data_IF_019860833975
#
_entry.id   IF_019860833975
#
_cell.length_a   1.000
_cell.length_b   1.000
_cell.length_c   1.000
_cell.angle_alpha   90.00
_cell.angle_beta   90.00
_cell.angle_gamma   90.00
#
_symmetry.space_group_name_H-M   'P 1'
#
loop_
_entity.id
_entity.type
_entity.pdbx_description
1 polymer ?
#
# COMPACT_ATOMS: atom_id res chain seq x y z
N UNK A 1 -21.55 -1.12 -45.47
CA UNK A 1 -20.49 -0.62 -44.96
C UNK A 1 -19.82 -1.42 -43.61
N UNK A 2 -20.40 -1.41 -42.11
CA UNK A 2 -20.95 -1.88 -40.86
C UNK A 2 -20.06 -3.49 -40.72
N UNK A 3 -20.58 -4.03 -41.65
CA UNK A 3 -20.23 -5.55 -42.13
C UNK A 3 -18.68 -5.95 -42.98
N UNK A 4 -18.13 -4.84 -43.53
CA UNK A 4 -16.67 -4.54 -44.05
C UNK A 4 -15.61 -4.01 -42.96
N UNK A 5 -15.92 -3.34 -42.51
CA UNK A 5 -15.19 -2.53 -41.36
C UNK A 5 -15.16 -3.78 -40.71
N UNK A 6 -15.58 -4.70 -40.16
CA UNK A 6 -15.65 -5.89 -38.82
C UNK A 6 -14.86 -6.96 -39.50
N UNK A 7 -14.88 -7.33 -40.87
CA UNK A 7 -13.83 -8.10 -41.77
C UNK A 7 -13.06 -7.80 -41.85
N UNK A 8 -12.41 -6.85 -41.79
CA UNK A 8 -10.77 -5.97 -42.28
C UNK A 8 -10.10 -5.83 -40.62
N UNK A 9 -11.36 -5.20 -39.67
CA UNK A 9 -10.30 -5.51 -38.71
C UNK A 9 -10.05 -6.94 -38.46
N UNK A 10 -10.90 -8.02 -38.20
CA UNK A 10 -10.28 -9.58 -37.92
C UNK A 10 -9.28 -9.72 -38.91
N UNK A 11 -8.95 -9.57 -40.25
CA UNK A 11 -8.21 -9.63 -41.37
C UNK A 11 -6.75 -8.74 -40.55
N UNK A 12 -6.90 -7.77 -40.12
CA UNK A 12 -5.52 -7.13 -39.49
C UNK A 12 -4.93 -7.91 -38.34
N UNK A 13 -6.01 -8.79 -37.15
CA UNK A 13 -5.76 -9.48 -35.94
C UNK A 13 -4.76 -10.25 -36.97
N UNK A 14 -5.20 -11.23 -37.76
CA UNK A 14 -5.03 -12.53 -37.69
C UNK A 14 -3.63 -12.32 -38.53
N UNK A 15 -3.64 -10.82 -39.46
CA UNK A 15 -2.10 -10.69 -39.82
C UNK A 15 -0.70 -10.31 -38.63
N UNK A 16 -1.53 -10.01 -37.75
CA UNK A 16 -0.19 -9.64 -36.90
C UNK A 16 0.41 -11.00 -35.68
N UNK A 17 -0.56 -11.97 -36.21
CA UNK A 17 0.30 -13.26 -35.23
C UNK A 17 1.07 -14.06 -36.40
N UNK A 18 1.71 -13.84 -37.93
CA UNK A 18 2.32 -14.43 -38.60
C UNK A 18 3.76 -14.10 -38.50
N UNK A 19 4.04 -12.94 -37.54
CA UNK A 19 5.36 -11.94 -37.61
C UNK A 19 6.15 -12.47 -36.72
N UNK A 20 6.00 -13.78 -36.00
CA UNK A 20 6.79 -14.59 -34.98
C UNK A 20 7.46 -15.68 -35.17
N UNK A 21 7.74 -16.39 -36.59
CA UNK A 21 8.02 -17.39 -36.13
C UNK A 21 10.04 -17.07 -36.85
N UNK A 22 11.25 -17.32 -35.61
CA UNK A 22 12.43 -16.80 -35.92
C UNK A 22 12.92 -18.27 -36.38
N UNK A 23 14.02 -17.84 -37.31
CA UNK A 23 14.08 -19.00 -37.59
C UNK A 23 15.96 -19.17 -36.45
N UNK A 24 16.04 -20.32 -36.56
CA UNK A 24 17.39 -21.19 -35.79
C UNK A 24 18.75 -20.71 -35.76
N UNK A 25 19.59 -20.71 -34.81
CA UNK A 25 20.91 -19.92 -34.80
C UNK A 25 21.49 -21.17 -34.84
N UNK A 26 22.74 -21.08 -35.58
CA UNK A 26 23.92 -22.01 -35.85
C UNK A 26 24.36 -21.85 -34.94
N UNK A 27 25.38 -23.33 -34.24
CA UNK A 27 26.02 -23.06 -33.30
C UNK A 27 27.82 -23.08 -33.68
N UNK A 28 28.12 -22.20 -33.21
CA UNK A 28 30.00 -22.13 -33.52
C UNK A 28 30.75 -22.33 -32.01
N UNK A 29 31.22 -24.06 -32.57
CA UNK A 29 32.32 -24.10 -31.17
C UNK A 29 33.11 -22.77 -31.17
N UNK A 30 34.22 -22.24 -29.97
CA UNK A 30 35.12 -22.45 -29.62
C UNK A 30 35.32 -21.53 -28.34
N UNK A 31 36.80 -21.53 -27.73
CA UNK A 31 36.69 -22.67 -26.51
C UNK A 31 36.97 -22.02 -25.14
N UNK A 32 36.69 -22.53 -23.78
CA UNK A 32 37.31 -22.63 -22.73
C UNK A 32 38.59 -21.82 -22.33
N UNK A 33 38.77 -20.95 -22.08
CA UNK A 33 39.67 -20.23 -21.27
C UNK A 33 39.31 -20.35 -19.72
N UNK A 34 39.65 -20.97 -19.15
CA UNK A 34 39.92 -21.03 -17.75
C UNK A 34 40.99 -19.94 -17.03
N UNK A 35 40.56 -18.97 -16.22
CA UNK A 35 41.32 -18.04 -15.34
C UNK A 35 40.80 -18.81 -13.80
N UNK A 36 42.17 -18.53 -13.61
CA UNK A 36 42.14 -19.38 -12.06
C UNK A 36 41.38 -18.37 -10.87
N UNK A 37 40.36 -19.01 -10.02
CA UNK A 37 40.19 -18.40 -8.80
C UNK A 37 41.61 -18.28 -7.59
N UNK A 38 41.42 -17.22 -6.86
CA UNK A 38 42.29 -16.82 -6.08
C UNK A 38 42.00 -17.57 -4.91
N UNK A 39 42.97 -18.11 -4.41
CA UNK A 39 42.88 -18.61 -2.49
C UNK A 39 42.40 -18.07 -1.43
N UNK A 40 42.05 -18.04 -0.77
CA UNK A 40 41.82 -17.08 0.77
C UNK A 40 42.83 -16.77 1.45
N UNK A 41 43.07 -15.03 1.32
CA UNK A 41 43.94 -15.15 2.31
C UNK A 41 43.39 -15.52 3.97
N UNK A 42 44.62 -15.54 4.45
CA UNK A 42 44.64 -15.85 6.18
C UNK A 42 44.27 -14.41 6.77
N UNK A 43 42.77 -14.90 7.97
CA UNK A 43 42.61 -14.59 8.94
C UNK A 43 43.16 -13.52 9.72
N UNK A 44 43.50 -12.50 9.94
CA UNK A 44 43.79 -11.92 11.03
C UNK A 44 42.47 -11.39 12.08
N UNK A 45 42.67 -12.24 12.95
CA UNK A 45 41.82 -12.43 14.63
C UNK A 45 42.51 -10.79 14.69
N UNK A 46 41.28 -9.61 14.39
CA UNK A 46 40.80 -8.71 15.15
C UNK A 46 40.34 -9.13 16.63
N UNK A 47 40.50 -8.61 17.66
CA UNK A 47 39.84 -8.51 19.22
C UNK A 47 38.44 -7.94 19.25
N UNK A 48 37.49 -9.27 19.91
CA UNK A 48 36.18 -8.96 20.18
C UNK A 48 35.89 -8.08 21.15
N UNK A 49 35.49 -7.30 20.90
CA UNK A 49 34.84 -5.97 22.35
C UNK A 49 33.87 -6.49 23.14
N UNK A 50 34.46 -6.70 24.34
CA UNK A 50 33.25 -7.42 25.39
C UNK A 50 31.49 -7.06 25.19
N UNK A 51 30.97 -8.03 25.44
CA UNK A 51 29.56 -7.17 25.53
C UNK A 51 29.18 -6.52 26.63
N UNK A 52 28.41 -5.10 25.63
CA UNK A 52 27.90 -4.25 26.68
C UNK A 52 26.70 -4.93 27.53
N UNK A 53 26.47 -4.77 28.69
CA UNK A 53 25.21 -5.39 29.40
C UNK A 53 24.13 -4.61 29.12
N UNK A 54 23.27 -5.19 28.27
CA UNK A 54 21.88 -4.77 28.38
C UNK A 54 21.56 -4.49 29.23
N UNK A 55 20.83 -3.34 30.03
CA UNK A 55 19.95 -3.20 31.25
C UNK A 55 18.73 -3.16 30.16
N UNK A 56 18.34 -4.66 30.50
CA UNK A 56 16.76 -4.93 30.40
C UNK A 56 15.96 -3.37 30.70
N UNK A 57 15.13 -2.92 29.95
CA UNK A 57 14.30 -2.22 30.45
C UNK A 57 13.16 -2.96 30.84
N UNK A 58 12.54 -3.43 31.98
CA UNK A 58 11.23 -4.23 32.10
C UNK A 58 10.22 -3.00 31.37
N UNK A 59 9.73 -3.37 30.48
CA UNK A 59 8.29 -2.72 29.43
C UNK A 59 7.63 -3.37 30.64
N UNK A 60 6.68 -1.80 31.01
CA UNK A 60 5.50 -2.42 31.73
C UNK A 60 4.59 -3.42 31.20
N UNK A 61 4.35 -4.62 32.32
CA UNK A 61 3.24 -5.61 31.30
C UNK A 61 2.21 -4.52 32.07
N UNK A 62 1.47 -3.72 31.10
CA UNK A 62 -0.34 -3.50 30.78
C UNK A 62 -0.78 -5.03 30.84
N UNK A 63 -1.56 -4.72 32.22
CA UNK A 63 -2.71 -5.78 32.30
C UNK A 63 -3.51 -6.15 30.97
N UNK A 64 -4.19 -6.98 30.58
CA UNK A 64 -5.10 -6.93 29.36
C UNK A 64 -5.56 -6.35 29.67
N UNK A 65 -6.39 -4.73 29.31
CA UNK A 65 -7.33 -4.12 29.30
C UNK A 65 -8.74 -4.87 28.90
N UNK A 66 -9.74 -5.00 29.82
CA UNK A 66 -11.27 -5.31 29.27
C UNK A 66 -11.33 -4.70 27.74
N UNK A 67 -11.10 -5.01 26.89
CA UNK A 67 -11.18 -4.72 25.74
C UNK A 67 -12.51 -5.31 24.62
N UNK A 68 -13.74 -5.85 25.85
CA UNK A 68 -15.12 -5.88 25.29
C UNK A 68 -16.19 -5.06 25.21
N UNK A 69 -15.17 -3.02 25.06
CA UNK A 69 -15.68 -2.29 24.77
C UNK A 69 -15.44 -1.60 23.03
N UNK A 70 -14.57 -2.49 22.49
CA UNK A 70 -14.01 -2.44 21.04
C UNK A 70 -14.54 -3.17 20.18
N UNK A 71 -14.94 -3.47 18.97
CA UNK A 71 -15.44 -3.62 17.87
C UNK A 71 -14.92 -3.46 16.71
N UNK A 72 -14.00 -4.13 16.28
CA UNK A 72 -12.89 -3.88 14.78
C UNK A 72 -13.59 -4.36 13.75
N UNK A 73 -13.91 -3.38 12.81
CA UNK A 73 -14.17 -3.74 11.36
C UNK A 73 -13.39 -3.39 10.70
N UNK A 74 -12.54 -4.32 9.53
CA UNK A 74 -12.54 -3.51 8.43
C UNK A 74 -13.41 -3.62 6.97
N UNK A 75 -12.68 -2.30 6.43
CA UNK A 75 -13.30 -1.89 5.35
C UNK A 75 -12.34 -2.30 4.04
N UNK A 76 -12.21 -3.24 3.14
CA UNK A 76 -11.08 -3.42 2.15
C UNK A 76 -11.61 -2.02 1.10
N UNK A 77 -10.47 -1.13 0.24
CA UNK A 77 -10.66 -0.72 -0.78
C UNK A 77 -11.84 -1.06 -1.64
N UNK A 78 -11.77 -1.85 -2.50
CA UNK A 78 -12.60 -2.64 -3.41
C UNK A 78 -11.88 -3.68 -3.83
N UNK A 79 -10.90 -4.15 -3.50
CA UNK A 79 -9.70 -5.23 -3.94
C UNK A 79 -10.67 -6.86 -2.44
N UNK A 80 -9.63 -7.68 -2.50
CA UNK A 80 -10.01 -8.60 -2.02
C UNK A 80 -9.68 -8.67 -0.37
N UNK A 81 -9.35 -9.64 0.27
CA UNK A 81 -9.04 -10.08 1.51
C UNK A 81 -7.53 -11.49 1.42
N UNK A 82 -7.60 -11.60 -0.45
CA UNK A 82 -7.08 -12.35 -0.83
C UNK A 82 -6.24 -12.21 -1.72
N UNK A 83 -5.93 -10.85 -2.29
CA UNK A 83 -4.99 -9.75 -3.22
C UNK A 83 -3.52 -9.92 -3.06
N UNK A 84 -3.21 -10.74 -2.10
CA UNK A 84 -1.64 -10.96 -2.10
C UNK A 84 -0.86 -9.53 -1.72
N UNK A 85 -1.92 -8.47 -1.24
CA UNK A 85 -1.45 -6.74 -1.19
C UNK A 85 -1.83 -6.50 -0.31
N UNK A 86 -2.22 -5.04 0.04
CA UNK A 86 -2.54 -4.19 1.12
C UNK A 86 -3.98 -4.72 1.93
N UNK A 87 -5.20 -5.36 0.84
CA UNK A 87 -6.05 -5.54 1.94
C UNK A 87 -5.68 -6.76 3.03
N UNK A 88 -4.88 -7.80 2.24
CA UNK A 88 -4.76 -9.20 2.74
C UNK A 88 -3.99 -8.99 3.72
N UNK A 89 -2.95 -8.43 3.66
CA UNK A 89 -2.16 -7.98 5.34
C UNK A 89 -2.76 -7.17 5.82
N UNK A 90 -3.87 -5.99 5.57
CA UNK A 90 -4.07 -5.22 6.97
C UNK A 90 -5.66 -6.33 7.60
N UNK A 91 -6.02 -7.29 6.66
CA UNK A 91 -6.93 -8.17 7.19
C UNK A 91 -6.83 -9.13 8.28
N UNK A 92 -4.99 -9.84 7.32
CA UNK A 92 -4.40 -10.54 8.17
C UNK A 92 -4.15 -10.27 9.74
N UNK A 93 -3.30 -8.36 9.82
CA UNK A 93 -2.73 -8.18 10.82
C UNK A 93 -4.23 -7.84 11.86
N UNK A 94 -5.57 -7.07 11.50
CA UNK A 94 -6.60 -6.80 12.46
C UNK A 94 -7.33 -7.75 12.84
N UNK A 95 -7.41 -9.18 12.37
CA UNK A 95 -7.78 -10.58 12.63
C UNK A 95 -6.51 -11.16 13.75
N UNK A 96 -5.29 -11.32 13.53
CA UNK A 96 -4.64 -11.78 14.62
C UNK A 96 -4.64 -10.64 15.81
N UNK A 97 -4.67 -9.46 15.57
CA UNK A 97 -4.92 -8.27 16.63
C UNK A 97 -5.74 -8.78 17.66
N UNK A 98 -7.23 -8.85 16.57
CA UNK A 98 -8.30 -8.85 17.85
C UNK A 98 -8.50 -10.39 18.34
N UNK A 99 -7.84 -11.38 17.77
CA UNK A 99 -7.98 -13.07 18.54
C UNK A 99 -6.86 -12.88 19.88
N UNK A 100 -5.61 -12.27 19.51
CA UNK A 100 -5.29 -11.99 20.47
C UNK A 100 -5.59 -11.42 21.74
N UNK A 101 -6.51 -10.44 21.20
CA UNK A 101 -6.86 -9.26 22.53
C UNK A 101 -8.45 -9.77 22.67
N UNK A 102 -8.96 -10.87 22.39
CA UNK A 102 -10.55 -11.23 22.60
C UNK A 102 -11.28 -9.51 22.11
N UNK A 103 -11.08 -9.11 20.89
CA UNK A 103 -11.58 -7.98 20.25
C UNK A 103 -12.75 -8.57 19.38
N UNK A 104 -13.87 -8.39 19.22
CA UNK A 104 -14.79 -8.99 18.05
C UNK A 104 -14.22 -8.10 16.32
N UNK A 105 -13.84 -9.09 15.82
CA UNK A 105 -13.73 -8.47 14.43
C UNK A 105 -14.51 -9.07 13.01
N UNK A 106 -14.84 -8.12 12.32
CA UNK A 106 -14.96 -8.58 10.86
C UNK A 106 -14.66 -7.46 9.51
N UNK A 107 -14.77 -7.88 8.50
CA UNK A 107 -14.50 -7.29 7.53
C UNK A 107 -15.83 -7.28 6.55
N UNK A 108 -15.60 -5.67 5.87
CA UNK A 108 -16.83 -6.11 4.61
C UNK A 108 -16.13 -5.13 3.48
N UNK A 109 -16.36 -5.48 2.63
CA UNK A 109 -15.95 -5.35 0.91
C UNK A 109 -17.04 -4.37 0.40
N UNK A 110 -17.06 -2.86 0.03
CA UNK A 110 -17.91 -2.35 -0.94
C UNK A 110 -18.03 -3.17 -2.42
N UNK A 111 -18.96 -2.59 -2.47
CA UNK A 111 -19.94 -3.10 -4.28
C UNK A 111 -19.31 -2.61 -5.09
N UNK A 112 -18.61 -1.33 -5.07
CA UNK A 112 -17.57 -0.54 -6.14
C UNK A 112 -16.68 0.05 -5.98
N UNK A 113 -15.75 -0.04 -6.95
CA UNK A 113 -14.45 1.43 -6.28
C UNK A 113 -15.09 2.68 -6.59
N UNK A 114 -15.60 3.17 -5.68
CA UNK A 114 -15.88 4.62 -5.44
C UNK A 114 -16.55 4.85 -4.30
N UNK A 115 -16.53 6.23 -3.56
CA UNK A 115 -16.89 6.57 -2.01
C UNK A 115 -17.80 6.38 -2.18
N UNK A 116 -19.18 6.48 -2.44
CA UNK A 116 -20.37 5.98 -1.99
C UNK A 116 -20.33 4.57 -1.57
N UNK A 117 -20.20 3.70 -2.44
CA UNK A 117 -19.82 1.97 -1.90
C UNK A 117 -19.35 1.85 -0.81
N UNK A 118 -18.00 2.79 -0.24
CA UNK A 118 -16.98 2.77 0.75
C UNK A 118 -18.18 3.25 1.94
N UNK A 119 -18.59 4.43 1.83
CA UNK A 119 -19.47 4.84 3.04
C UNK A 119 -20.48 3.74 3.46
N UNK A 120 -20.92 3.51 2.38
CA UNK A 120 -22.06 2.61 3.02
C UNK A 120 -22.05 1.16 3.65
N UNK A 121 -20.87 0.69 3.17
CA UNK A 121 -20.01 -0.42 3.94
C UNK A 121 -19.59 0.07 5.46
N UNK A 122 -18.77 1.32 5.45
CA UNK A 122 -19.13 2.02 6.28
C UNK A 122 -19.82 2.31 7.70
N UNK A 123 -21.03 2.85 7.28
CA UNK A 123 -22.34 2.46 7.76
C UNK A 123 -22.77 1.44 8.26
N UNK A 124 -23.03 0.25 7.55
CA UNK A 124 -23.56 -1.40 7.48
C UNK A 124 -22.49 -1.34 9.04
N UNK A 125 -21.23 -1.50 8.64
CA UNK A 125 -20.54 -1.70 9.66
C UNK A 125 -20.66 -0.93 11.40
N UNK A 126 -20.95 0.04 11.13
CA UNK A 126 -21.50 0.63 12.29
C UNK A 126 -23.00 0.81 13.14
N UNK A 127 -23.61 -0.03 12.14
CA UNK A 127 -24.89 -0.53 12.52
C UNK A 127 -24.82 -1.63 12.88
N UNK A 128 -24.36 -2.55 12.86
CA UNK A 128 -24.09 -4.19 13.41
C UNK A 128 -22.85 -3.79 14.65
N UNK A 129 -22.65 -3.17 15.37
CA UNK A 129 -21.97 -2.62 16.12
C UNK A 129 -20.64 -2.23 16.24
N UNK A 130 -19.77 -2.35 15.06
CA UNK A 130 -18.33 -1.85 14.96
C UNK A 130 -18.26 -0.56 15.64
N UNK A 131 -17.06 -0.46 16.68
CA UNK A 131 -16.83 1.43 16.84
C UNK A 131 -15.43 1.52 16.17
N UNK A 132 -14.30 0.56 15.73
CA UNK A 132 -13.42 0.81 15.21
C UNK A 132 -13.53 0.72 13.83
N UNK A 133 -13.25 1.20 12.75
CA UNK A 133 -13.25 1.05 11.44
C UNK A 133 -12.03 1.42 11.10
N UNK A 134 -11.01 0.06 10.33
CA UNK A 134 -9.87 0.11 9.61
C UNK A 134 -9.75 0.39 8.39
N UNK A 135 -9.29 1.46 7.27
CA UNK A 135 -9.19 1.33 6.27
C UNK A 135 -8.12 1.35 5.01
N UNK A 136 -8.06 0.21 4.51
CA UNK A 136 -6.63 0.11 3.35
C UNK A 136 -6.63 0.82 2.36
N UNK A 137 -6.05 2.10 2.61
CA UNK A 137 -5.59 2.65 1.03
C UNK A 137 -5.82 4.12 0.74
N UNK A 138 -5.41 4.69 -0.37
CA UNK A 138 -5.54 6.43 0.00
C UNK A 138 -7.12 6.60 -0.61
N UNK A 139 -7.95 5.79 -1.38
CA UNK A 139 -9.08 5.82 -2.22
C UNK A 139 -9.85 6.11 -1.03
N UNK A 140 -9.77 5.64 0.60
CA UNK A 140 -10.72 5.85 1.71
C UNK A 140 -10.62 7.86 1.97
N UNK A 141 -9.92 8.68 1.43
CA UNK A 141 -10.07 9.93 1.58
C UNK A 141 -11.49 10.84 1.57
N UNK A 142 -12.19 10.32 0.46
CA UNK A 142 -13.43 11.03 0.41
C UNK A 142 -14.35 10.48 1.45
N UNK A 143 -14.17 8.69 1.26
CA UNK A 143 -14.79 8.20 2.74
C UNK A 143 -15.37 8.84 4.11
N UNK A 144 -13.70 8.83 4.37
CA UNK A 144 -13.20 9.65 5.79
C UNK A 144 -14.03 10.98 5.89
N UNK A 145 -13.87 11.84 4.94
CA UNK A 145 -14.26 13.20 4.97
C UNK A 145 -16.33 13.10 4.89
N UNK A 146 -16.66 12.19 4.38
CA UNK A 146 -18.22 11.92 4.96
C UNK A 146 -18.51 11.39 5.94
N UNK A 147 -18.09 9.60 6.32
CA UNK A 147 -18.17 9.33 7.28
C UNK A 147 -18.20 10.02 8.55
N UNK A 148 -16.69 10.11 9.03
CA UNK A 148 -16.25 10.60 10.47
C UNK A 148 -16.75 11.76 10.93
N UNK A 149 -17.53 12.60 10.14
CA UNK A 149 -18.44 13.65 11.13
C UNK A 149 -19.72 13.28 11.77
N UNK A 150 -20.66 11.92 10.79
CA UNK A 150 -21.65 11.34 10.78
C UNK A 150 -21.68 10.79 12.02
N UNK A 151 -20.41 9.62 12.31
CA UNK A 151 -20.03 9.17 13.54
C UNK A 151 -18.86 9.12 14.75
N UNK A 152 -19.35 10.44 15.60
CA UNK A 152 -18.24 11.25 16.45
C UNK A 152 -17.61 10.26 17.14
N UNK A 153 -18.60 8.97 17.21
CA UNK A 153 -18.33 8.15 18.54
C UNK A 153 -17.30 6.57 17.91
N UNK A 154 -17.21 6.77 16.71
CA UNK A 154 -16.57 5.72 15.85
C UNK A 154 -15.08 6.00 15.78
N UNK A 155 -14.03 5.55 16.05
CA UNK A 155 -12.63 5.69 15.63
C UNK A 155 -12.32 4.93 14.12
N UNK A 156 -11.76 6.19 13.15
CA UNK A 156 -11.11 5.38 12.25
C UNK A 156 -9.90 5.91 12.32
N UNK A 157 -9.31 4.63 11.57
CA UNK A 157 -7.64 4.02 11.77
C UNK A 157 -7.29 4.13 9.68
N UNK A 158 -6.89 4.95 9.23
CA UNK A 158 -6.91 5.06 7.38
C UNK A 158 -5.12 4.77 7.41
N UNK A 159 -5.24 3.75 6.77
CA UNK A 159 -3.44 3.44 6.41
C UNK A 159 -3.47 3.71 4.91
N UNK A 160 -2.24 4.67 4.60
CA UNK A 160 -1.68 5.27 3.25
C UNK A 160 -2.65 6.25 2.99
N UNK A 161 -3.14 7.26 3.18
CA UNK A 161 -4.25 7.94 3.54
C UNK A 161 -3.56 9.52 3.99
N UNK A 162 -3.22 10.17 3.10
CA UNK A 162 -2.16 11.29 3.37
C UNK A 162 -3.20 12.77 3.48
N UNK A 163 -2.48 13.52 3.56
CA UNK A 163 -2.95 15.40 3.84
C UNK A 163 -4.22 15.66 2.32
N UNK A 164 -3.51 14.73 1.79
CA UNK A 164 -3.57 15.51 0.24
C UNK A 164 -4.92 14.85 -0.30
N UNK A 165 -5.15 13.56 0.04
CA UNK A 165 -6.38 12.92 -0.22
C UNK A 165 -7.50 13.03 0.68
N UNK A 166 -7.27 13.64 1.87
CA UNK A 166 -8.38 14.57 2.76
C UNK A 166 -8.48 15.44 1.91
N UNK A 167 -7.72 16.68 1.40
CA UNK A 167 -8.19 17.76 1.40
C UNK A 167 -8.79 17.89 -0.19
N UNK A 168 -8.32 16.74 -0.83
CA UNK A 168 -9.45 16.75 -2.16
C UNK A 168 -10.71 16.47 -1.97
N UNK A 169 -10.93 15.54 -1.12
CA UNK A 169 -12.36 15.45 -1.43
C UNK A 169 -12.67 16.38 -0.10
N UNK A 170 -12.29 17.09 1.19
CA UNK A 170 -12.77 18.29 2.13
C UNK A 170 -13.31 19.45 1.03
N UNK A 171 -12.31 19.56 0.14
CA UNK A 171 -11.94 21.39 -0.39
C UNK A 171 -13.40 21.13 -1.58
N UNK A 172 -13.01 19.75 -2.09
CA UNK A 172 -14.57 19.63 -3.32
C UNK A 172 -15.89 19.46 -2.50
N UNK A 173 -16.14 19.54 -1.01
CA UNK A 173 -17.25 19.12 -0.46
C UNK A 173 -17.38 20.59 -0.13
N UNK A 174 -16.40 21.68 0.34
CA UNK A 174 -16.63 23.26 0.47
C UNK A 174 -17.09 23.82 -0.74
N UNK A 175 -17.07 22.86 -2.19
CA UNK A 175 -17.39 23.88 -3.42
C UNK A 175 -16.13 24.70 -3.97
N UNK A 176 -14.76 24.31 -3.31
CA UNK A 176 -13.40 24.96 -4.17
C UNK A 176 -13.15 23.91 -4.71
N UNK A 177 -11.86 24.58 -5.22
CA UNK A 177 -10.65 23.88 -6.28
C UNK A 177 -9.70 23.86 -5.47
N UNK A 178 -9.15 22.15 -5.68
CA UNK A 178 -8.29 22.03 -5.08
C UNK A 178 -7.05 22.32 -6.12
N UNK A 179 -5.79 22.43 -5.95
CA UNK A 179 -4.60 22.49 -6.35
C UNK A 179 -3.72 21.96 -6.31
N UNK A 180 -3.91 20.40 -6.13
CA UNK A 180 -2.84 19.14 -5.56
C UNK A 180 -1.46 19.43 -5.00
N UNK A 181 -1.94 20.86 -4.00
CA UNK A 181 -0.30 21.25 -3.46
C UNK A 181 -1.35 21.44 -1.76
N UNK A 182 -0.72 19.76 -1.05
CA UNK A 182 -1.30 20.28 0.24
C UNK A 182 -0.67 21.21 1.49
N UNK A 183 0.47 21.68 1.01
CA UNK A 183 1.21 22.84 1.51
C UNK A 183 0.48 23.74 1.54
N UNK A 184 -0.64 24.16 0.77
CA UNK A 184 -0.93 25.42 -0.01
C UNK A 184 -2.14 25.57 1.16
N UNK A 185 -3.04 24.39 1.90
CA UNK A 185 -3.83 23.97 2.17
C UNK A 185 -4.03 24.01 3.77
N UNK A 186 -4.71 24.24 4.61
CA UNK A 186 -5.15 24.03 6.06
C UNK A 186 -6.25 22.93 6.70
N UNK A 187 -5.76 21.46 7.15
CA UNK A 187 -6.37 20.41 6.26
C UNK A 187 -7.50 20.42 7.87
N UNK A 188 -7.31 21.36 8.89
CA UNK A 188 -8.56 21.68 9.77
C UNK A 188 -9.82 22.69 9.73
N UNK A 189 -9.53 23.33 8.56
CA UNK A 189 -10.81 24.01 7.50
C UNK A 189 -11.69 23.08 7.38
N UNK A 190 -11.30 21.96 6.75
CA UNK A 190 -12.08 21.20 5.85
C UNK A 190 -12.22 19.72 6.08
N UNK A 191 -11.46 19.57 7.37
CA UNK A 191 -11.95 18.38 7.50
C UNK A 191 -11.72 17.55 9.42
N UNK A 192 -12.44 17.61 10.06
CA UNK A 192 -12.56 17.43 11.43
C UNK A 192 -11.60 15.83 11.40
N UNK A 193 -10.89 15.81 12.42
CA UNK A 193 -9.48 15.02 12.41
C UNK A 193 -9.72 13.91 13.56
N UNK A 194 -10.89 14.76 14.90
CA UNK A 194 -10.91 14.08 16.08
C UNK A 194 -10.66 13.11 16.52
N UNK A 195 -11.72 12.08 15.77
CA UNK A 195 -12.13 10.53 15.56
C UNK A 195 -11.49 9.80 14.63
N UNK A 196 -10.33 10.86 14.08
CA UNK A 196 -9.44 10.22 12.51
C UNK A 196 -7.87 9.67 12.65
N UNK A 197 -7.62 8.46 12.66
CA UNK A 197 -6.20 8.45 12.37
C UNK A 197 -5.93 8.12 11.13
N UNK A 198 -4.30 8.64 10.59
CA UNK A 198 -4.21 8.66 9.44
C UNK A 198 -2.63 8.01 9.76
N UNK A 199 -2.39 6.38 9.07
CA UNK A 199 -0.78 6.59 9.03
C UNK A 199 -0.02 6.51 7.67
N UNK A 200 0.48 6.86 7.09
CA UNK A 200 1.75 6.73 6.02
C UNK A 200 2.83 5.89 6.08
N UNK A 201 3.49 5.38 5.51
CA UNK A 201 4.18 4.54 5.29
C UNK A 201 5.90 5.75 4.96
N UNK A 202 7.07 5.39 4.80
CA UNK A 202 8.44 5.30 4.47
C UNK A 202 8.42 5.14 3.17
N UNK A 203 7.89 5.04 2.42
CA UNK A 203 8.04 4.47 1.06
C UNK A 203 9.50 5.13 0.09
N UNK A 204 9.79 5.98 0.38
CA UNK A 204 10.86 6.68 0.08
C UNK A 204 12.47 5.79 0.20
N UNK A 205 12.38 5.48 1.81
CA UNK A 205 13.22 4.43 2.31
C UNK A 205 13.03 2.89 1.28
N UNK A 206 12.09 2.54 1.39
CA UNK A 206 12.26 1.55 0.69
C UNK A 206 12.68 1.49 -1.23
N UNK A 207 12.18 3.06 -1.95
CA UNK A 207 12.75 3.35 -3.09
C UNK A 207 14.32 3.71 -2.76
N UNK A 208 14.94 4.23 -1.91
CA UNK A 208 16.43 4.09 -1.85
C UNK A 208 17.09 2.88 -1.00
N UNK A 209 16.53 1.75 -0.60
CA UNK A 209 16.65 0.50 -0.73
C UNK A 209 17.09 -0.10 -1.95
N UNK A 210 16.13 0.01 -2.57
CA UNK A 210 15.73 -0.71 -3.70
C UNK A 210 17.06 -0.71 -5.22
N UNK A 211 17.01 0.68 -5.09
CA UNK A 211 18.36 1.72 -6.34
C UNK A 211 19.69 1.29 -5.48
N UNK A 212 19.65 1.31 -4.32
CA UNK A 212 21.16 0.91 -3.46
C UNK A 212 21.81 -0.60 -3.89
N UNK A 213 20.49 -1.45 -3.47
CA UNK A 213 20.60 -2.60 -3.97
C UNK A 213 21.28 -2.81 -5.45
N UNK A 214 19.81 -2.25 -6.36
CA UNK A 214 20.45 -2.92 -7.64
C UNK A 214 22.03 -2.09 -8.16
N UNK A 215 22.30 -0.88 -7.79
CA UNK A 215 23.44 -0.36 -8.13
C UNK A 215 24.58 -1.13 -7.58
N UNK A 216 24.62 -2.31 -6.22
CA UNK A 216 25.64 -3.02 -5.67
C UNK A 216 25.49 -4.38 -6.47
N UNK A 217 24.45 -4.90 -6.69
CA UNK A 217 24.11 -5.85 -8.01
C UNK A 217 24.73 -5.30 -9.13
N UNK A 218 25.29 -4.10 -9.82
CA UNK A 218 25.87 -3.51 -10.81
C UNK A 218 25.48 -2.71 -12.03
N UNK A 219 24.02 -2.65 -11.58
CA UNK A 219 23.28 -2.20 -12.82
C UNK A 219 23.66 -0.56 -12.77
N UNK A 220 23.92 0.16 -13.99
CA UNK A 220 24.56 1.33 -13.93
C UNK A 220 23.48 2.35 -14.70
N UNK A 221 22.00 1.88 -15.14
CA UNK A 221 20.98 2.43 -15.50
C UNK A 221 19.56 2.00 -14.86
N UNK A 222 19.18 2.93 -14.42
CA UNK A 222 17.64 2.34 -13.52
C UNK A 222 16.56 2.99 -13.98
N UNK A 223 15.62 2.37 -13.98
CA UNK A 223 14.11 2.87 -14.40
C UNK A 223 12.97 2.79 -13.46
N UNK A 224 12.13 4.31 -13.02
CA UNK A 224 10.87 3.76 -12.25
C UNK A 224 9.55 3.87 -12.96
N UNK A 225 8.87 2.49 -13.08
CA UNK A 225 7.59 2.63 -13.74
C UNK A 225 6.42 2.68 -12.71
N UNK A 226 5.74 3.63 -11.69
CA UNK A 226 4.96 4.09 -11.39
C UNK A 226 3.24 3.36 -11.69
N UNK A 227 2.73 3.11 -10.88
CA UNK A 227 1.44 2.48 -11.49
C UNK A 227 0.40 4.40 -11.71
N UNK A 228 0.63 5.03 -11.26
CA UNK A 228 -0.31 6.26 -10.65
C UNK A 228 0.28 7.16 -9.86
N UNK A 229 0.29 8.42 -10.04
CA UNK A 229 0.73 9.53 -9.34
C UNK A 229 0.45 9.42 -8.08
N UNK A 230 0.11 8.77 -7.49
CA UNK A 230 -0.41 8.97 -5.92
C UNK A 230 0.76 8.86 -4.65
N UNK A 231 0.56 9.90 -3.57
CA UNK A 231 2.06 10.33 -2.46
C UNK A 231 2.89 8.86 -2.61
N UNK A 232 2.48 7.52 -2.04
CA UNK A 232 3.30 6.50 -1.88
C UNK A 232 4.27 5.98 -3.12
N UNK A 233 3.48 6.52 -4.12
CA UNK A 233 4.48 6.05 -5.49
C UNK A 233 5.28 7.20 -5.69
N UNK A 234 5.07 8.32 -5.39
CA UNK A 234 6.04 9.30 -6.10
C UNK A 234 7.51 9.01 -4.75
N UNK A 235 6.94 9.01 -3.62
CA UNK A 235 7.98 9.15 -2.65
C UNK A 235 8.74 7.83 -2.74
N UNK A 236 8.21 6.39 -3.22
CA UNK A 236 9.10 5.28 -3.66
C UNK A 236 9.83 5.45 -4.75
N UNK A 237 9.22 6.35 -5.57
CA UNK A 237 10.16 6.81 -6.82
C UNK A 237 11.37 7.66 -6.67
N UNK A 238 11.40 8.77 -5.91
CA UNK A 238 12.59 9.76 -5.26
C UNK A 238 12.91 9.19 -4.70
N UNK A 239 13.06 7.61 -3.57
CA UNK A 239 13.82 7.36 -2.50
C UNK A 239 14.95 6.48 -3.74
#
# INVERSE_FOLDING_TARGET
MKKYLALLLVLVMVLSLAACASKPAETTDEPEQTTPVPAPAEETKDEEPAPAEETKEEEPTEEPADNTEYAVAMITDYGDITDQSFNQTTYEACKAFCEDNGVQFSYFKPAGDNTADRVAMIEKAVDEGYNVIVMPGYAFGGAIVEAAPEFPDVKFIALDVAKGDLLEAGVAKAGESYDYNPDNWDLEKYVDMSNVYCAIYQEELCGYMAGYAAVKLGYKSLGFLGGMAVPAVIRYGYG
#
